data_IF_383221666700
#
_entry.id   IF_383221666700
#
_cell.length_a   1.000
_cell.length_b   1.000
_cell.length_c   1.000
_cell.angle_alpha   90.00
_cell.angle_beta   90.00
_cell.angle_gamma   90.00
#
_symmetry.space_group_name_H-M   'P 1'
#
loop_
_entity.id
_entity.type
_entity.pdbx_description
1 polymer ?
#
# COMPACT_ATOMS: atom_id res chain seq x y z
N UNK A 1 -37.80 31.71 -32.49
CA UNK A 1 -37.28 30.74 -32.08
C UNK A 1 -36.81 31.27 -30.26
N UNK A 2 -37.18 30.80 -29.41
CA UNK A 2 -36.73 30.88 -27.66
C UNK A 2 -35.20 30.35 -27.59
N UNK A 3 -34.13 31.11 -27.82
CA UNK A 3 -33.15 30.25 -27.04
C UNK A 3 -32.49 29.91 -26.00
N UNK A 4 -31.77 29.23 -25.52
CA UNK A 4 -31.65 27.97 -24.82
C UNK A 4 -30.45 28.35 -23.77
N UNK A 5 -30.55 29.03 -22.48
CA UNK A 5 -29.58 29.57 -21.54
C UNK A 5 -28.78 28.14 -21.01
N UNK A 6 -27.67 28.18 -21.40
CA UNK A 6 -26.66 27.76 -20.71
C UNK A 6 -25.59 28.09 -19.25
N UNK A 7 -25.65 27.57 -18.45
CA UNK A 7 -24.24 27.69 -17.69
C UNK A 7 -23.44 27.06 -17.71
N UNK A 8 -22.16 27.35 -17.47
CA UNK A 8 -21.18 26.71 -17.32
C UNK A 8 -20.43 27.15 -15.86
N UNK A 9 -20.58 25.66 -14.76
CA UNK A 9 -19.85 25.94 -13.60
C UNK A 9 -18.18 25.66 -14.23
N UNK A 10 -17.38 26.35 -13.01
CA UNK A 10 -16.42 26.02 -13.15
C UNK A 10 -15.96 25.57 -11.75
N UNK A 11 -15.68 24.52 -11.72
CA UNK A 11 -15.09 24.15 -10.09
C UNK A 11 -13.50 24.00 -9.70
N UNK A 12 -12.85 25.47 -9.47
CA UNK A 12 -11.65 25.47 -8.88
C UNK A 12 -11.35 25.19 -8.07
N UNK A 13 -10.47 24.19 -7.32
CA UNK A 13 -10.07 23.72 -5.82
C UNK A 13 -8.97 25.12 -5.75
N UNK A 14 -10.14 25.86 -5.01
CA UNK A 14 -8.99 26.78 -3.96
C UNK A 14 -7.87 26.12 -3.04
N UNK A 15 -6.62 26.55 -3.18
CA UNK A 15 -5.22 25.85 -2.36
C UNK A 15 -5.91 26.78 -0.77
N UNK A 16 -6.33 26.88 -0.23
CA UNK A 16 -7.25 26.93 0.63
C UNK A 16 -7.24 25.95 1.95
N UNK A 17 -6.45 24.96 1.49
CA UNK A 17 -6.58 23.97 2.74
C UNK A 17 -5.08 23.35 2.81
N UNK A 18 -4.35 24.14 2.49
CA UNK A 18 -2.74 23.62 2.52
C UNK A 18 -2.09 23.77 4.02
N UNK A 19 -2.75 24.52 4.50
CA UNK A 19 -2.08 24.95 6.13
C UNK A 19 -2.59 24.12 7.17
N UNK A 20 -3.21 22.83 7.21
CA UNK A 20 -2.98 21.81 7.93
C UNK A 20 -1.79 21.28 7.03
N UNK A 21 -0.15 21.61 7.48
CA UNK A 21 0.86 20.98 7.33
C UNK A 21 -0.08 19.32 7.89
N UNK A 22 0.37 18.45 6.11
CA UNK A 22 -0.06 17.19 6.29
C UNK A 22 0.61 16.63 7.15
N UNK A 23 0.12 16.23 8.56
CA UNK A 23 0.72 15.78 9.54
C UNK A 23 1.69 14.33 9.10
N UNK A 24 2.82 14.40 9.35
CA UNK A 24 3.54 13.30 8.36
C UNK A 24 3.26 11.87 9.74
N UNK A 25 3.38 11.10 9.18
CA UNK A 25 3.43 9.23 10.14
C UNK A 25 4.49 9.76 10.95
N UNK A 26 5.32 10.95 10.97
CA UNK A 26 6.73 10.78 11.69
C UNK A 26 6.16 12.22 13.08
N UNK A 27 5.27 12.40 12.56
CA UNK A 27 4.69 13.61 13.33
C UNK A 27 4.15 12.49 14.92
N UNK A 28 4.06 11.35 14.77
CA UNK A 28 3.45 10.72 15.71
C UNK A 28 4.09 10.59 16.81
N UNK A 29 3.86 10.86 18.19
CA UNK A 29 4.78 10.85 19.18
C UNK A 29 5.87 9.29 19.37
N UNK A 30 4.51 8.11 18.82
CA UNK A 30 5.20 6.59 19.41
C UNK A 30 5.95 6.35 17.76
N UNK A 31 5.89 7.12 16.83
CA UNK A 31 6.59 6.82 16.00
C UNK A 31 8.15 7.52 15.84
N UNK A 32 8.57 8.69 17.01
CA UNK A 32 9.36 9.22 17.19
C UNK A 32 10.33 8.47 18.23
N UNK A 33 9.26 8.01 18.93
CA UNK A 33 10.49 7.13 19.92
C UNK A 33 10.54 6.15 19.49
N UNK A 34 10.32 5.13 18.42
CA UNK A 34 10.65 4.03 17.68
C UNK A 34 11.59 4.06 16.26
N UNK A 35 12.44 4.89 15.92
CA UNK A 35 12.99 5.17 14.70
C UNK A 35 13.09 3.45 13.71
N UNK A 36 13.55 2.53 14.92
CA UNK A 36 14.37 1.85 13.98
C UNK A 36 13.44 0.89 13.82
N UNK A 37 12.07 1.16 14.29
CA UNK A 37 10.71 0.23 14.25
C UNK A 37 9.99 0.43 12.76
N UNK A 38 10.04 1.77 12.75
CA UNK A 38 9.60 2.99 11.53
C UNK A 38 10.60 3.47 10.66
N UNK A 39 10.91 2.55 9.99
CA UNK A 39 12.36 2.90 8.93
C UNK A 39 11.32 3.68 7.69
N UNK A 40 11.99 4.47 6.66
CA UNK A 40 11.46 5.33 5.66
C UNK A 40 11.37 3.92 5.21
N UNK A 41 12.48 3.13 4.64
CA UNK A 41 12.24 1.79 3.99
C UNK A 41 12.92 0.56 4.99
N UNK A 42 12.03 -0.77 4.42
CA UNK A 42 11.89 -1.49 5.08
C UNK A 42 13.57 -2.53 5.14
N UNK A 43 14.42 -2.97 6.30
CA UNK A 43 15.36 -3.55 6.51
C UNK A 43 15.95 -4.60 5.52
N UNK A 44 15.30 -5.14 4.37
CA UNK A 44 15.21 -6.16 3.60
C UNK A 44 14.46 -7.42 4.64
N UNK A 45 14.42 -8.67 3.98
CA UNK A 45 14.65 -9.98 4.91
C UNK A 45 15.20 -9.92 6.18
N UNK A 46 14.26 -10.56 7.09
CA UNK A 46 14.84 -10.19 8.57
C UNK A 46 16.30 -11.53 8.60
N UNK A 47 17.48 -10.92 9.15
CA UNK A 47 18.55 -11.68 9.03
C UNK A 47 17.77 -13.25 9.42
N UNK A 48 18.79 -13.90 9.05
CA UNK A 48 18.33 -15.61 9.36
C UNK A 48 17.81 -15.64 11.03
N UNK A 49 17.45 -16.22 11.56
CA UNK A 49 16.76 -16.36 12.70
C UNK A 49 17.50 -17.68 12.97
N UNK A 50 17.98 -17.70 14.48
CA UNK A 50 18.33 -19.12 14.74
C UNK A 50 17.06 -20.38 15.36
N UNK A 51 16.17 -19.88 15.15
CA UNK A 51 14.79 -20.64 14.75
C UNK A 51 14.26 -21.06 13.55
N UNK A 52 14.32 -22.44 12.76
CA UNK A 52 13.75 -22.81 11.56
C UNK A 52 12.34 -22.74 11.55
N UNK A 53 11.73 -22.18 11.07
CA UNK A 53 10.08 -22.34 10.78
C UNK A 53 9.53 -23.49 10.22
N UNK A 54 9.31 -24.61 11.04
CA UNK A 54 8.43 -25.83 10.92
C UNK A 54 7.09 -25.51 9.92
N UNK A 55 6.53 -26.23 9.34
CA UNK A 55 5.45 -26.04 8.86
C UNK A 55 4.18 -27.05 9.05
N UNK A 56 3.60 -27.37 10.25
CA UNK A 56 3.23 -28.62 10.59
C UNK A 56 2.10 -29.18 9.63
N UNK A 57 1.92 -30.35 9.11
CA UNK A 57 0.73 -30.66 7.81
C UNK A 57 0.19 -31.42 9.53
N UNK A 58 -1.18 -31.39 9.03
CA UNK A 58 -2.28 -32.87 10.04
C UNK A 58 -1.78 -33.52 8.98
N UNK A 59 -2.17 -34.78 9.46
CA UNK A 59 -2.31 -36.04 8.48
C UNK A 59 -3.39 -36.21 7.75
N UNK A 60 -3.18 -36.66 6.74
CA UNK A 60 -3.21 -36.39 5.53
C UNK A 60 -3.88 -35.09 4.59
N UNK A 61 -3.03 -34.27 4.77
CA UNK A 61 -3.51 -32.77 4.16
C UNK A 61 -2.39 -33.15 2.77
N UNK A 62 -3.06 -32.68 1.78
CA UNK A 62 -1.95 -33.18 0.07
C UNK A 62 -1.99 -31.42 -0.19
N UNK A 63 -1.21 -31.28 -1.18
CA UNK A 63 -0.52 -29.84 -1.30
C UNK A 63 -2.07 -29.30 -2.67
N UNK A 64 -2.10 -28.37 -2.31
CA UNK A 64 -2.84 -27.51 -3.37
C UNK A 64 -2.52 -26.41 -4.79
N UNK A 65 -2.72 -27.19 -5.56
CA UNK A 65 -2.16 -26.57 -6.66
C UNK A 65 -3.44 -26.09 -7.58
N UNK A 66 -3.24 -24.37 -7.27
CA UNK A 66 -4.08 -23.96 -7.80
C UNK A 66 -4.06 -23.13 -9.11
N UNK A 67 -4.51 -22.79 -10.16
CA UNK A 67 -3.92 -21.89 -11.46
C UNK A 67 -4.24 -20.09 -10.44
N UNK A 68 -3.31 -19.01 -11.31
CA UNK A 68 -2.84 -18.21 -10.64
C UNK A 68 -4.46 -17.14 -10.95
N UNK A 69 -4.81 -16.14 -9.95
CA UNK A 69 -5.56 -15.19 -11.11
C UNK A 69 -5.53 -14.73 -12.11
N UNK A 70 -6.57 -14.42 -12.96
CA UNK A 70 -5.92 -13.38 -14.10
C UNK A 70 -5.48 -11.79 -13.54
N UNK A 71 -4.68 -11.41 -14.03
CA UNK A 71 -3.98 -10.23 -13.24
C UNK A 71 -3.71 -8.98 -14.60
N UNK A 72 -4.76 -7.70 -14.61
CA UNK A 72 -3.62 -7.13 -15.49
C UNK A 72 -2.47 -6.62 -15.55
N UNK A 73 -2.23 -6.37 -17.00
CA UNK A 73 -0.71 -5.94 -17.43
C UNK A 73 0.42 -4.67 -16.31
N UNK A 74 -0.40 -4.01 -15.36
CA UNK A 74 -0.26 -3.11 -14.81
C UNK A 74 0.24 -3.92 -13.27
N UNK A 75 -1.00 -4.74 -12.93
CA UNK A 75 -0.45 -5.45 -11.36
C UNK A 75 0.60 -6.74 -11.72
N UNK A 76 0.52 -7.37 -12.82
CA UNK A 76 1.82 -8.17 -13.17
C UNK A 76 2.86 -7.77 -13.41
N UNK A 77 3.14 -6.41 -13.67
CA UNK A 77 4.13 -5.64 -13.18
C UNK A 77 4.67 -4.83 -11.93
N UNK A 78 4.06 -4.52 -11.34
CA UNK A 78 3.82 -4.12 -10.05
C UNK A 78 4.25 -5.58 -9.19
N UNK A 79 3.80 -7.13 -9.45
CA UNK A 79 3.99 -7.64 -8.64
C UNK A 79 5.87 -8.52 -9.17
N UNK A 80 6.35 -8.39 -10.16
CA UNK A 80 7.36 -8.52 -10.64
C UNK A 80 8.27 -7.56 -9.94
N UNK A 81 8.01 -6.82 -9.29
CA UNK A 81 8.77 -5.74 -9.08
C UNK A 81 8.76 -5.92 -7.22
N UNK A 82 7.59 -6.47 -6.67
CA UNK A 82 7.95 -7.31 -5.29
C UNK A 82 8.37 -8.35 -4.95
N UNK A 83 8.79 -9.36 -5.93
CA UNK A 83 9.30 -10.64 -5.90
C UNK A 83 10.96 -10.66 -6.67
#
# INVERSE_FOLDING_TARGET
AKGCHVFLAHISATKEDDRYERKQVKDVPIVQDFPEVFPKNLPGLPLARPVEFEIDLIPGAAPVAQAPYRLAPSEMKELSKQL
#
